data_IF_003690259764
#
_entry.id   IF_003690259764
#
_cell.length_a   1.000
_cell.length_b   1.000
_cell.length_c   1.000
_cell.angle_alpha   90.00
_cell.angle_beta   90.00
_cell.angle_gamma   90.00
#
_symmetry.space_group_name_H-M   'P 1'
#
loop_
_entity.id
_entity.type
_entity.pdbx_description
1 polymer ?
#
# COMPACT_ATOMS: atom_id res chain seq x y z
N UNK A 1 18.94 -7.40 -5.37
CA UNK A 1 17.55 -6.75 -5.14
C UNK A 1 16.47 -8.05 -5.04
N UNK A 2 16.01 -8.19 -4.39
CA UNK A 2 14.66 -9.10 -4.50
C UNK A 2 13.26 -8.25 -4.93
N UNK A 3 13.01 -8.32 -6.41
CA UNK A 3 11.89 -7.68 -6.77
C UNK A 3 10.61 -8.34 -6.44
N UNK A 4 10.28 -7.50 -5.50
CA UNK A 4 8.50 -8.03 -5.62
C UNK A 4 7.89 -8.09 -6.80
N UNK A 5 7.23 -9.55 -7.41
CA UNK A 5 6.44 -9.36 -9.18
C UNK A 5 5.02 -8.72 -8.37
N UNK A 6 4.70 -7.54 -9.37
CA UNK A 6 3.13 -7.32 -9.53
C UNK A 6 2.21 -8.41 -9.75
N UNK A 7 1.67 -8.53 -8.71
CA UNK A 7 -0.12 -9.58 -8.62
C UNK A 7 -0.73 -8.97 -8.74
N UNK A 8 -2.11 -9.22 -9.65
CA UNK A 8 -3.62 -8.85 -9.67
C UNK A 8 -3.58 -9.72 -8.18
N UNK A 9 -4.23 -8.64 -7.59
CA UNK A 9 -4.67 -8.41 -5.79
C UNK A 9 -6.35 -9.01 -6.29
N UNK A 10 -6.88 -10.25 -6.32
CA UNK A 10 -7.85 -10.25 -6.19
C UNK A 10 -8.80 -10.42 -4.94
N UNK A 11 -10.41 -10.81 -4.97
CA UNK A 11 -10.92 -11.12 -3.68
C UNK A 11 -10.44 -10.49 -2.24
N UNK A 12 -9.97 -9.38 -2.18
CA UNK A 12 -10.15 -8.87 -1.30
C UNK A 12 -11.19 -8.32 0.05
N UNK A 13 -12.42 -8.62 -0.52
CA UNK A 13 -13.56 -8.96 0.67
C UNK A 13 -14.14 -7.67 0.78
N UNK A 14 -15.34 -7.69 1.89
CA UNK A 14 -15.45 -6.20 1.96
C UNK A 14 -15.52 -5.45 3.43
N UNK A 15 -14.19 -5.81 3.97
CA UNK A 15 -13.04 -5.24 5.33
C UNK A 15 -12.53 -4.40 4.76
N UNK A 16 -12.06 -3.31 5.95
CA UNK A 16 -11.50 -2.38 5.74
C UNK A 16 -10.09 -2.36 5.10
N UNK A 17 -9.46 -1.61 3.75
CA UNK A 17 -8.11 -1.93 3.48
C UNK A 17 -7.30 -0.88 3.53
N UNK A 18 -6.03 -0.79 3.58
CA UNK A 18 -5.17 0.00 3.36
C UNK A 18 -3.95 -0.05 2.31
N UNK A 19 -3.62 0.73 0.98
CA UNK A 19 -3.08 0.40 0.34
C UNK A 19 -2.05 1.53 0.65
N UNK A 20 -0.52 0.97 0.32
CA UNK A 20 0.97 1.55 1.11
C UNK A 20 1.68 1.22 -0.22
N UNK A 21 1.60 1.86 -1.12
CA UNK A 21 2.96 2.50 -2.24
C UNK A 21 4.10 3.43 -2.02
N UNK A 22 5.04 3.47 -2.88
CA UNK A 22 5.72 4.79 -3.04
C UNK A 22 5.49 5.64 -4.13
N UNK A 23 5.52 7.30 -4.11
CA UNK A 23 5.24 7.87 -4.86
C UNK A 23 5.62 7.64 -6.37
N UNK A 24 6.88 7.43 -6.53
CA UNK A 24 8.12 7.12 -7.65
C UNK A 24 7.98 6.15 -8.22
N UNK A 25 6.90 5.37 -7.74
CA UNK A 25 7.36 3.74 -8.62
C UNK A 25 6.19 4.26 -9.92
N UNK A 26 6.75 3.18 -10.90
CA UNK A 26 5.91 3.26 -12.48
C UNK A 26 4.50 2.89 -12.20
N UNK A 27 3.82 2.25 -11.07
CA UNK A 27 2.40 1.76 -11.10
C UNK A 27 1.94 2.42 -9.70
N UNK A 28 2.33 3.67 -9.01
CA UNK A 28 2.18 3.80 -7.94
C UNK A 28 0.08 4.55 -7.76
N UNK A 29 -0.42 4.65 -9.16
CA UNK A 29 -1.32 4.91 -9.45
C UNK A 29 -2.66 3.75 -9.05
N UNK A 30 -1.88 2.79 -9.82
CA UNK A 30 -2.59 1.71 -9.84
C UNK A 30 -3.16 1.32 -8.03
N UNK A 31 -2.07 1.75 -7.15
CA UNK A 31 -2.72 1.78 -5.64
C UNK A 31 -4.48 2.51 -5.21
N UNK A 32 -4.22 3.77 -5.98
CA UNK A 32 -5.72 4.24 -5.58
C UNK A 32 -6.86 3.65 -6.81
N UNK A 33 -6.34 3.30 -7.94
CA UNK A 33 -7.74 2.43 -8.62
C UNK A 33 -7.55 1.35 -7.65
N UNK A 34 -6.88 0.81 -7.06
CA UNK A 34 -7.25 -0.57 -6.35
C UNK A 34 -8.41 -0.34 -5.36
N UNK A 35 -7.87 0.87 -4.40
CA UNK A 35 -8.45 1.51 -3.15
C UNK A 35 -9.85 2.16 -3.72
N UNK A 36 -10.10 2.73 -4.52
CA UNK A 36 -11.66 3.11 -5.22
C UNK A 36 -12.02 1.57 -6.21
N UNK A 37 -11.72 1.23 -6.17
CA UNK A 37 -12.16 0.03 -7.09
C UNK A 37 -12.78 -1.40 -6.27
N UNK A 38 -11.94 -1.49 -5.02
CA UNK A 38 -11.95 -2.48 -4.24
C UNK A 38 -13.14 -2.39 -3.27
N UNK A 39 -14.16 -3.84 -2.81
CA UNK A 39 -15.29 -3.83 -2.10
C UNK A 39 -14.74 -3.20 -0.52
N UNK A 40 -15.56 -2.73 -0.02
CA UNK A 40 -15.72 -2.66 1.35
C UNK A 40 -15.48 -0.68 1.69
N UNK A 41 -15.91 -0.41 2.90
CA UNK A 41 -16.16 0.98 3.42
C UNK A 41 -14.43 1.83 3.60
N UNK A 42 -14.67 2.42 3.60
CA UNK A 42 -13.27 3.50 3.98
C UNK A 42 -11.92 2.64 4.05
N UNK A 43 -11.33 2.24 2.72
CA UNK A 43 -10.13 1.64 1.60
C UNK A 43 -9.26 3.10 1.52
N UNK A 44 -7.84 3.00 2.47
CA UNK A 44 -6.90 4.21 2.24
C UNK A 44 -5.76 3.45 1.31
N UNK A 45 -5.39 4.66 0.73
CA UNK A 45 -4.17 5.15 -0.19
C UNK A 45 -3.16 5.72 0.87
N UNK A 46 -1.77 5.43 1.12
CA UNK A 46 -0.99 6.19 1.48
C UNK A 46 0.27 6.20 0.29
N UNK A 47 0.59 7.44 -0.63
CA UNK A 47 1.96 6.82 -0.84
C UNK A 47 2.61 7.54 0.06
N UNK A 48 4.16 7.03 -0.08
CA UNK A 48 5.44 7.09 0.68
C UNK A 48 6.17 8.13 -0.57
N UNK A 49 7.16 8.68 0.35
CA UNK A 49 8.33 9.37 -0.73
C UNK A 49 9.10 8.62 -1.63
N UNK A 50 9.88 8.64 -2.40
CA UNK A 50 10.86 8.01 -3.19
C UNK A 50 10.09 6.60 -4.14
N UNK A 51 10.88 5.32 -4.29
CA UNK A 51 10.98 4.48 -5.09
C UNK A 51 10.68 3.00 -4.46
N UNK A 52 10.57 3.01 -3.24
CA UNK A 52 10.91 1.81 -2.46
C UNK A 52 9.40 0.61 -3.20
N UNK A 53 10.09 -0.16 -3.82
CA UNK A 53 8.99 -1.95 -3.68
C UNK A 53 8.17 -2.37 -3.10
N UNK A 54 7.18 -2.37 -2.61
CA UNK A 54 6.77 -3.22 -1.70
C UNK A 54 7.37 -3.22 -0.54
N UNK A 55 7.86 -4.61 -0.58
CA UNK A 55 8.56 -5.21 1.40
C UNK A 55 9.69 -4.20 1.69
N UNK A 56 10.19 -3.95 0.55
CA UNK A 56 11.67 -2.98 0.46
C UNK A 56 11.20 -1.66 1.07
N UNK A 57 9.89 -1.09 1.44
CA UNK A 57 9.57 0.04 1.78
C UNK A 57 10.16 -0.28 3.13
N UNK A 58 10.13 -1.51 4.15
CA UNK A 58 10.22 -1.27 5.65
C UNK A 58 11.86 -1.47 5.29
N UNK A 59 12.70 -1.38 4.69
CA UNK A 59 14.22 -1.48 4.47
C UNK A 59 14.55 -0.01 4.09
N UNK A 60 13.75 1.02 3.51
CA UNK A 60 14.00 2.33 3.37
C UNK A 60 13.75 3.46 4.31
N UNK A 61 14.06 4.67 4.14
CA UNK A 61 13.91 5.94 5.71
C UNK A 61 11.94 5.74 5.81
N UNK A 62 11.40 5.49 4.81
CA UNK A 62 9.66 5.30 5.03
C UNK A 62 9.36 4.06 5.80
N UNK A 63 10.14 3.00 6.49
CA UNK A 63 10.09 1.93 7.10
C UNK A 63 8.78 2.28 8.60
N UNK A 64 9.57 3.07 9.63
CA UNK A 64 8.56 3.77 10.29
C UNK A 64 7.01 4.33 9.78
N UNK A 65 7.20 5.44 9.08
CA UNK A 65 5.57 5.80 8.15
C UNK A 65 4.59 4.62 7.91
N UNK A 66 5.26 3.72 7.59
CA UNK A 66 4.60 2.56 6.93
C UNK A 66 4.08 1.64 7.89
N UNK A 67 5.14 1.48 8.83
CA UNK A 67 4.78 0.43 10.30
C UNK A 67 3.61 1.59 11.20
N UNK A 68 3.68 2.85 10.99
CA UNK A 68 2.85 3.75 11.72
C UNK A 68 1.56 3.59 11.29
N UNK A 69 1.28 3.85 10.09
CA UNK A 69 -0.17 3.75 9.32
C UNK A 69 -0.75 2.33 9.47
N UNK A 70 -0.01 1.15 9.91
CA UNK A 70 -0.41 -0.64 9.56
C UNK A 70 -0.80 -0.28 10.95
N UNK A 71 0.01 0.29 12.42
CA UNK A 71 -0.93 0.35 13.73
C UNK A 71 -1.91 1.01 13.58
N UNK A 72 -2.09 2.73 13.30
CA UNK A 72 -3.41 3.32 13.09
C UNK A 72 -4.48 2.65 12.37
N UNK A 73 -4.47 1.86 11.33
CA UNK A 73 -5.64 1.10 10.91
C UNK A 73 -6.13 -0.20 12.04
N UNK A 74 -4.96 -0.30 12.18
CA UNK A 74 -5.50 -2.37 13.17
C UNK A 74 -5.83 -1.58 14.86
N UNK A 75 -5.52 -0.20 15.38
CA UNK A 75 -6.25 0.52 16.13
C UNK A 75 -7.47 1.44 16.66
N UNK A 76 -8.14 1.37 15.05
CA UNK A 76 -9.72 1.58 14.94
C UNK A 76 -10.40 0.97 14.48
#
# INVERSE_FOLDING_TARGET
MLLSPNRVVDGLGSEPKLFIASEDEPVAGVSEQLADGSPGADNKVILLPGSAHGQNIFNSENADAALDAILQRLAN
#
